data_IF_229118465493
#
_entry.id   IF_229118465493
#
_cell.length_a   1.000
_cell.length_b   1.000
_cell.length_c   1.000
_cell.angle_alpha   90.00
_cell.angle_beta   90.00
_cell.angle_gamma   90.00
#
_symmetry.space_group_name_H-M   'P 1'
#
loop_
_entity.id
_entity.type
_entity.pdbx_description
1 polymer ?
#
# COMPACT_ATOMS: atom_id res chain seq x y z
N UNK A 1 12.90 -6.45 62.42
CA UNK A 1 13.04 -5.03 61.95
C UNK A 1 12.97 -5.00 60.19
N UNK A 2 12.11 -4.66 59.89
CA UNK A 2 11.40 -4.58 58.30
C UNK A 2 11.91 -3.13 57.48
N UNK A 3 12.94 -3.22 56.47
CA UNK A 3 13.46 -2.37 55.71
C UNK A 3 12.43 -2.18 54.48
N UNK A 4 11.69 -0.86 54.55
CA UNK A 4 10.95 -0.15 53.90
C UNK A 4 11.78 0.19 52.47
N UNK A 5 11.38 -0.51 51.47
CA UNK A 5 12.14 -0.21 49.89
C UNK A 5 11.33 0.96 49.89
N UNK A 6 12.11 2.48 49.38
CA UNK A 6 11.59 3.35 48.72
C UNK A 6 11.31 3.37 47.53
N UNK A 7 9.62 3.34 46.58
CA UNK A 7 10.01 3.68 45.66
C UNK A 7 10.43 4.75 44.79
N UNK A 8 11.47 4.59 43.99
CA UNK A 8 12.01 5.89 42.99
C UNK A 8 11.31 5.89 42.02
N UNK A 9 10.01 7.03 41.72
CA UNK A 9 9.36 7.37 40.58
C UNK A 9 10.55 8.20 39.70
N UNK A 10 10.27 7.26 38.29
CA UNK A 10 10.63 7.89 37.23
C UNK A 10 10.53 9.22 37.40
N UNK A 11 11.82 10.07 36.68
CA UNK A 11 11.52 11.90 36.34
C UNK A 11 10.56 11.56 35.20
N UNK A 12 9.51 12.68 35.79
CA UNK A 12 8.53 12.96 34.32
C UNK A 12 9.28 13.18 33.64
N UNK A 13 8.86 12.83 32.04
CA UNK A 13 9.76 13.04 31.02
C UNK A 13 8.99 14.29 30.45
N UNK A 14 9.42 15.53 30.03
CA UNK A 14 8.84 16.30 28.91
C UNK A 14 7.97 16.33 28.39
N UNK A 15 6.92 16.96 29.17
CA UNK A 15 5.18 17.33 29.02
C UNK A 15 5.33 17.17 27.01
N UNK A 16 4.78 16.21 26.69
CA UNK A 16 4.56 16.32 25.06
C UNK A 16 3.56 17.89 24.75
N UNK A 17 4.26 18.98 23.87
CA UNK A 17 3.50 20.17 23.68
C UNK A 17 2.73 19.54 23.05
N UNK A 18 1.10 20.53 23.59
CA UNK A 18 0.17 20.16 22.71
C UNK A 18 0.29 20.23 21.54
N UNK A 19 -0.34 18.99 20.58
CA UNK A 19 -0.47 18.71 19.11
C UNK A 19 -0.97 20.11 18.46
N UNK A 20 -0.05 20.43 17.97
CA UNK A 20 -0.62 22.05 17.50
C UNK A 20 -2.06 21.49 16.31
N UNK A 21 -2.81 21.95 16.72
CA UNK A 21 -4.36 22.47 15.86
C UNK A 21 -4.10 22.63 14.03
N UNK A 22 -3.23 21.48 13.68
CA UNK A 22 -2.82 21.66 11.85
C UNK A 22 -4.73 20.85 11.52
N UNK A 23 -4.34 21.25 10.28
CA UNK A 23 -5.59 21.52 9.46
C UNK A 23 -5.23 19.56 9.01
N UNK A 24 -6.09 18.85 9.18
CA UNK A 24 -6.25 17.39 8.22
C UNK A 24 -5.17 17.47 7.33
N UNK A 25 -4.36 16.75 7.33
CA UNK A 25 -3.86 16.52 6.07
C UNK A 25 -4.35 15.62 5.25
N UNK A 26 -4.30 16.16 3.80
CA UNK A 26 -5.09 15.43 2.33
C UNK A 26 -4.06 14.46 1.65
N UNK A 27 -4.39 13.76 1.26
CA UNK A 27 -3.56 12.90 0.89
C UNK A 27 -3.96 11.92 -0.19
N UNK A 28 -3.39 12.28 -1.29
CA UNK A 28 -4.07 11.37 -2.61
C UNK A 28 -2.49 9.78 -2.73
N UNK A 29 -3.56 8.58 -2.54
CA UNK A 29 -3.28 7.24 -2.70
C UNK A 29 -3.47 7.43 -3.82
N UNK A 30 -2.53 6.64 -4.60
CA UNK A 30 -2.58 6.19 -5.75
C UNK A 30 -1.93 4.65 -6.18
N UNK A 31 -2.33 3.54 -6.89
CA UNK A 31 -1.93 2.47 -6.98
C UNK A 31 -2.50 1.19 -7.41
N UNK A 32 -2.21 0.21 -6.51
CA UNK A 32 -2.39 -1.19 -7.08
C UNK A 32 -3.24 -1.38 -6.22
N UNK A 33 -4.88 -1.31 -5.96
CA UNK A 33 -5.37 -1.73 -4.88
C UNK A 33 -5.90 -3.00 -4.87
N UNK A 34 -6.18 -3.63 -4.30
CA UNK A 34 -6.54 -5.67 -4.39
C UNK A 34 -6.91 -6.16 -2.93
N UNK A 35 -7.84 -6.86 -2.77
CA UNK A 35 -8.68 -7.60 -2.05
C UNK A 35 -7.58 -8.97 -1.04
N UNK A 36 -6.81 -8.29 0.24
CA UNK A 36 -6.57 -9.81 0.82
C UNK A 36 -8.03 -10.61 1.49
N UNK A 37 -8.09 -12.25 1.20
CA UNK A 37 -9.42 -12.67 1.53
C UNK A 37 -8.78 -13.33 2.60
N UNK A 38 -9.30 -14.08 3.62
CA UNK A 38 -8.65 -14.96 4.71
C UNK A 38 -9.98 -15.96 4.85
N UNK A 39 -9.75 -16.85 5.02
CA UNK A 39 -10.28 -18.47 4.88
C UNK A 39 -9.24 -19.05 6.36
N UNK A 40 -10.04 -19.08 7.47
CA UNK A 40 -9.23 -19.31 9.08
C UNK A 40 -10.10 -20.42 9.66
N UNK A 41 -9.01 -21.65 10.16
CA UNK A 41 -9.92 -22.52 10.60
C UNK A 41 -9.22 -23.10 11.16
N UNK A 42 -9.26 -24.71 11.18
CA UNK A 42 -8.20 -26.28 10.99
C UNK A 42 -7.69 -26.69 10.57
N UNK A 43 -6.74 -27.54 10.84
CA UNK A 43 -6.78 -28.59 9.68
C UNK A 43 -6.47 -29.95 10.58
N UNK A 44 -7.23 -30.37 10.75
CA UNK A 44 -6.79 -31.81 11.44
C UNK A 44 -6.99 -33.37 10.67
N UNK A 45 -6.56 -33.02 9.28
CA UNK A 45 -6.88 -33.96 8.22
C UNK A 45 -5.96 -33.94 7.17
N UNK A 46 -5.97 -35.04 5.97
CA UNK A 46 -5.16 -35.72 4.93
C UNK A 46 -6.37 -35.10 4.05
N UNK A 47 -6.33 -35.35 2.65
CA UNK A 47 -7.22 -35.23 1.65
C UNK A 47 -7.40 -36.87 1.53
N UNK A 48 -8.26 -37.73 1.13
CA UNK A 48 -8.27 -39.11 0.76
C UNK A 48 -8.05 -38.73 -1.10
N UNK A 49 -8.15 -38.34 -1.26
CA UNK A 49 -7.72 -37.96 -3.04
C UNK A 49 -6.06 -36.95 -3.64
N UNK A 50 -5.52 -36.88 -2.60
CA UNK A 50 -4.34 -35.71 -2.70
C UNK A 50 -3.87 -35.70 -1.19
N UNK A 51 -2.25 -35.77 -1.36
CA UNK A 51 -1.60 -35.56 0.02
C UNK A 51 -1.87 -34.32 0.13
N UNK A 52 -2.59 -33.53 0.42
CA UNK A 52 -2.80 -31.82 0.80
C UNK A 52 -3.85 -31.87 1.74
N UNK A 53 -3.44 -30.88 2.85
CA UNK A 53 -4.31 -30.86 4.15
C UNK A 53 -5.64 -30.12 3.70
N UNK A 54 -6.72 -30.74 4.50
CA UNK A 54 -8.25 -30.22 4.69
C UNK A 54 -8.12 -29.10 5.61
N UNK A 55 -8.57 -27.92 4.86
CA UNK A 55 -8.61 -26.79 5.97
C UNK A 55 -10.55 -26.71 6.40
N UNK A 56 -11.03 -27.09 7.64
CA UNK A 56 -12.27 -27.01 7.80
C UNK A 56 -12.27 -25.38 8.13
N UNK A 57 -13.11 -24.40 7.57
CA UNK A 57 -12.77 -23.12 7.43
C UNK A 57 -14.24 -22.80 8.55
N UNK A 58 -13.52 -22.46 9.59
CA UNK A 58 -14.35 -21.69 10.74
C UNK A 58 -14.70 -19.95 10.80
N UNK A 59 -14.19 -19.52 9.85
CA UNK A 59 -14.52 -17.91 9.74
C UNK A 59 -13.71 -17.63 8.58
N UNK A 60 -14.34 -16.86 7.53
CA UNK A 60 -13.65 -15.78 6.19
C UNK A 60 -14.18 -14.41 7.15
N UNK A 61 -13.06 -13.01 6.29
CA UNK A 61 -13.41 -12.06 6.62
C UNK A 61 -12.10 -11.10 5.32
N UNK A 62 -12.37 -10.08 5.23
CA UNK A 62 -11.68 -9.34 3.73
C UNK A 62 -10.77 -8.26 4.59
N UNK A 63 -9.55 -7.99 4.03
CA UNK A 63 -9.10 -6.63 4.35
C UNK A 63 -8.63 -6.33 3.01
N UNK A 64 -8.34 -4.55 2.79
CA UNK A 64 -7.79 -3.94 2.21
C UNK A 64 -6.04 -3.93 1.94
N UNK A 65 -6.05 -4.54 0.52
CA UNK A 65 -4.31 -4.49 0.24
C UNK A 65 -3.51 -3.73 -0.68
N UNK A 66 -2.68 -3.71 -0.87
CA UNK A 66 -2.55 -2.57 -1.76
C UNK A 66 -2.12 -1.08 -1.11
N UNK A 67 -2.13 -0.56 -2.45
CA UNK A 67 -2.48 1.10 -1.91
C UNK A 67 -3.88 1.21 -1.28
N UNK A 68 -4.89 0.32 -1.09
CA UNK A 68 -5.88 0.66 -0.23
C UNK A 68 -5.64 -0.11 1.21
N UNK A 69 -4.69 -0.81 1.27
CA UNK A 69 -4.15 -0.93 2.76
C UNK A 69 -3.09 0.64 3.20
N UNK A 70 -2.74 1.21 2.47
CA UNK A 70 -2.09 2.32 2.44
C UNK A 70 -3.07 3.14 3.01
N UNK A 71 -4.07 3.35 2.21
CA UNK A 71 -5.50 4.42 2.35
C UNK A 71 -5.74 4.19 3.75
N UNK A 72 -6.31 3.04 4.32
CA UNK A 72 -6.60 2.97 5.46
C UNK A 72 -5.65 2.98 6.12
N UNK A 73 -4.58 3.06 6.27
CA UNK A 73 -3.28 3.11 7.08
C UNK A 73 -3.35 4.87 7.51
N UNK A 74 -3.27 5.88 6.29
CA UNK A 74 -3.33 6.88 6.48
C UNK A 74 -5.02 7.85 7.14
N UNK A 75 -5.53 6.99 6.59
CA UNK A 75 -7.18 7.18 7.85
C UNK A 75 -7.12 7.22 9.31
N UNK A 76 -6.25 6.29 9.40
CA UNK A 76 -6.32 5.62 10.52
C UNK A 76 -5.55 6.51 11.85
N UNK A 77 -4.74 7.09 10.68
CA UNK A 77 -3.68 8.08 11.13
C UNK A 77 -4.05 9.63 11.73
N UNK A 78 -5.15 9.42 11.11
CA UNK A 78 -6.12 10.97 11.03
C UNK A 78 -5.97 11.95 9.83
N UNK A 79 -5.38 11.40 8.45
CA UNK A 79 -5.57 11.85 7.56
C UNK A 79 -6.04 11.69 6.20
N UNK A 80 -6.99 13.04 5.86
CA UNK A 80 -8.04 12.74 4.87
C UNK A 80 -7.44 12.41 3.37
N UNK A 81 -8.40 11.19 3.38
CA UNK A 81 -7.82 9.89 2.33
C UNK A 81 -8.42 10.56 0.79
N UNK A 82 -7.63 10.42 -0.19
CA UNK A 82 -8.17 10.32 -1.72
C UNK A 82 -7.88 8.95 -2.04
N UNK A 83 -8.42 8.02 -2.59
CA UNK A 83 -7.63 6.66 -3.25
C UNK A 83 -8.04 6.35 -5.03
N UNK A 84 -7.03 7.11 -5.40
CA UNK A 84 -7.24 6.30 -7.21
C UNK A 84 -6.37 4.87 -7.45
N UNK A 85 -7.52 3.67 -7.72
CA UNK A 85 -6.47 2.82 -8.55
C UNK A 85 -7.97 2.12 -9.37
N UNK A 86 -7.64 1.12 -9.73
CA UNK A 86 -8.68 0.73 -10.72
C UNK A 86 -8.81 -0.78 -10.20
N UNK A 87 -10.46 -1.24 -10.34
CA UNK A 87 -10.95 -2.51 -9.84
C UNK A 87 -11.88 -3.02 -10.68
N UNK A 88 -11.83 -4.42 -10.56
CA UNK A 88 -13.16 -4.83 -11.85
C UNK A 88 -14.64 -4.60 -11.76
N UNK A 89 -15.47 -5.42 -12.21
CA UNK A 89 -16.63 -4.98 -12.48
C UNK A 89 -17.33 -6.57 -11.97
N UNK A 90 -16.71 -7.11 -10.61
CA UNK A 90 -16.63 -8.07 -10.09
C UNK A 90 -17.19 -8.05 -8.58
N UNK A 91 -17.67 -9.11 -7.42
CA UNK A 91 -17.85 -9.14 -6.35
C UNK A 91 -16.18 -8.81 -5.44
N UNK A 92 -15.41 -9.05 -5.95
CA UNK A 92 -14.57 -8.71 -5.06
C UNK A 92 -14.30 -7.36 -5.09
N UNK A 93 -14.67 -5.99 -5.99
CA UNK A 93 -14.66 -4.80 -5.72
C UNK A 93 -15.45 -4.46 -5.36
N UNK A 94 -16.89 -4.78 -5.14
CA UNK A 94 -17.82 -4.62 -4.19
C UNK A 94 -17.68 -4.82 -3.02
N UNK A 95 -17.01 -5.85 -2.45
CA UNK A 95 -16.40 -6.01 -1.29
C UNK A 95 -14.92 -5.36 -0.38
N UNK A 96 -14.43 -5.24 -1.71
CA UNK A 96 -12.96 -3.76 -0.78
C UNK A 96 -14.01 -2.34 -0.91
N UNK A 97 -15.00 -2.33 -1.59
CA UNK A 97 -15.49 -0.96 -1.13
C UNK A 97 -16.00 -1.41 -0.01
N UNK A 98 -17.07 -1.67 0.06
CA UNK A 98 -17.41 -2.42 1.60
C UNK A 98 -16.63 -2.16 3.01
N UNK A 99 -15.01 -2.51 2.67
CA UNK A 99 -14.47 -2.76 3.71
C UNK A 99 -13.52 -1.51 3.71
N UNK A 100 -13.63 -0.48 2.67
CA UNK A 100 -12.76 0.55 2.87
C UNK A 100 -13.71 1.79 3.41
N UNK A 101 -14.93 1.60 2.66
CA UNK A 101 -15.99 2.76 3.49
C UNK A 101 -16.04 2.38 4.87
N UNK A 102 -16.48 0.92 5.11
CA UNK A 102 -16.30 0.62 6.79
C UNK A 102 -15.09 1.30 7.63
N UNK A 103 -13.58 1.51 7.12
CA UNK A 103 -12.60 2.22 7.41
C UNK A 103 -12.52 3.43 7.52
N UNK A 104 -13.20 3.78 7.10
CA UNK A 104 -13.46 5.67 6.72
C UNK A 104 -13.02 6.11 4.92
N UNK A 105 -12.14 5.18 4.18
CA UNK A 105 -11.75 5.63 2.89
C UNK A 105 -12.87 5.63 2.12
N UNK A 106 -13.12 6.36 1.03
CA UNK A 106 -14.40 7.16 0.15
C UNK A 106 -13.68 6.39 -1.11
N UNK A 107 -14.55 5.86 -1.53
CA UNK A 107 -14.49 4.89 -3.02
C UNK A 107 -14.49 5.71 -4.08
N UNK A 108 -15.18 6.95 -4.06
CA UNK A 108 -15.79 7.84 -5.37
C UNK A 108 -14.24 7.86 -6.75
N UNK A 109 -13.01 7.67 -6.22
CA UNK A 109 -12.02 7.74 -7.00
C UNK A 109 -11.68 6.46 -7.97
N UNK A 110 -12.07 5.35 -7.13
CA UNK A 110 -12.13 4.10 -7.57
C UNK A 110 -12.33 3.96 -9.18
N UNK A 111 -11.62 3.41 -10.08
CA UNK A 111 -11.71 3.31 -11.76
C UNK A 111 -11.99 1.92 -11.83
N UNK A 112 -13.58 1.32 -12.28
CA UNK A 112 -13.77 0.01 -12.61
C UNK A 112 -13.66 -0.01 -13.91
N UNK A 113 -12.94 -1.46 -14.02
CA UNK A 113 -12.41 -1.66 -14.92
C UNK A 113 -13.57 -2.88 -15.70
N UNK A 114 -14.37 -3.18 -16.68
CA UNK A 114 -14.87 -3.98 -16.82
C UNK A 114 -14.44 -5.52 -17.64
N UNK A 115 -13.43 -5.31 -18.46
CA UNK A 115 -12.28 -6.30 -18.86
C UNK A 115 -11.21 -7.17 -18.26
N UNK A 116 -11.33 -6.30 -17.09
CA UNK A 116 -10.10 -6.75 -15.83
C UNK A 116 -10.99 -7.05 -14.28
N UNK A 117 -10.58 -8.49 -13.91
CA UNK A 117 -10.67 -8.28 -12.51
C UNK A 117 -10.18 -7.83 -11.44
N UNK A 118 -10.89 -7.56 -10.81
CA UNK A 118 -10.08 -7.07 -9.25
C UNK A 118 -8.68 -7.94 -8.83
N UNK A 119 -7.81 -7.34 -8.36
CA UNK A 119 -6.52 -8.56 -7.51
C UNK A 119 -7.56 -8.94 -6.51
N UNK A 120 -7.25 -10.31 -6.13
CA UNK A 120 -7.62 -10.67 -4.80
C UNK A 120 -6.39 -11.73 -4.63
N UNK A 121 -5.81 -11.74 -3.15
CA UNK A 121 -5.02 -13.15 -2.72
C UNK A 121 -5.55 -13.27 -1.61
N UNK A 122 -6.35 -14.64 -1.31
CA UNK A 122 -6.76 -15.38 -0.99
C UNK A 122 -5.70 -15.92 0.08
N UNK A 123 -5.46 -16.10 1.62
CA UNK A 123 -4.80 -16.89 1.96
C UNK A 123 -5.48 -17.80 3.13
N UNK A 124 -5.28 -19.07 3.11
CA UNK A 124 -5.29 -19.99 3.90
C UNK A 124 -4.69 -19.79 5.27
N UNK A 125 -5.45 -19.95 6.55
CA UNK A 125 -4.74 -19.73 7.74
C UNK A 125 -5.29 -21.41 8.39
N UNK A 126 -4.57 -21.45 8.93
CA UNK A 126 -4.20 -22.84 10.05
C UNK A 126 -4.06 -22.63 12.01
N UNK A 127 -4.93 -22.21 12.28
CA UNK A 127 -4.47 -21.29 13.56
C UNK A 127 -3.60 -20.03 13.22
N UNK A 128 -2.43 -20.01 13.71
CA UNK A 128 -1.48 -18.62 13.36
C UNK A 128 -0.79 -19.12 12.00
N UNK A 129 -0.70 -20.05 11.66
CA UNK A 129 0.16 -20.27 10.54
C UNK A 129 -0.75 -20.28 8.91
N UNK A 130 -0.17 -19.03 8.14
CA UNK A 130 -0.60 -19.61 6.65
C UNK A 130 -0.38 -20.83 6.10
N UNK A 131 -0.86 -21.61 5.58
CA UNK A 131 -0.71 -22.76 4.67
C UNK A 131 -1.11 -22.62 3.44
N UNK A 132 -1.10 -21.91 2.55
CA UNK A 132 -1.40 -21.57 1.63
C UNK A 132 -1.72 -19.73 1.08
N UNK A 133 -1.69 -20.01 -0.26
CA UNK A 133 -2.00 -18.20 -0.52
C UNK A 133 -1.93 -18.53 -1.98
N UNK A 134 -3.57 -18.19 -2.65
CA UNK A 134 -4.06 -18.53 -4.66
C UNK A 134 -3.87 -16.94 -4.72
N UNK A 135 -3.75 -16.12 -5.65
CA UNK A 135 -3.78 -15.04 -6.60
C UNK A 135 -4.02 -14.92 -7.52
N UNK A 136 -5.42 -14.39 -7.68
CA UNK A 136 -6.62 -13.91 -8.51
C UNK A 136 -6.08 -12.58 -9.40
N UNK A 137 -5.43 -12.26 -10.00
CA UNK A 137 -4.73 -10.99 -10.83
C UNK A 137 -4.61 -11.12 -12.07
N UNK A 138 -5.13 -9.91 -12.78
CA UNK A 138 -4.15 -9.78 -14.05
C UNK A 138 -3.60 -7.98 -14.12
N UNK A 139 -3.02 -8.09 -14.72
CA UNK A 139 -2.21 -6.41 -15.55
C UNK A 139 -3.37 -5.79 -16.06
N UNK A 140 -3.07 -4.37 -15.33
CA UNK A 140 -4.28 -3.21 -15.82
C UNK A 140 -3.42 -3.04 -17.08
N UNK A 141 -3.88 -3.40 -18.09
CA UNK A 141 -3.52 -2.77 -19.72
C UNK A 141 -4.88 -2.16 -20.36
N UNK A 142 -5.63 -1.47 -20.40
CA UNK A 142 -6.36 -0.87 -20.89
C UNK A 142 -6.26 0.75 -20.51
N UNK A 143 -6.42 1.43 -22.28
CA UNK A 143 -6.38 2.70 -22.19
C UNK A 143 -7.10 3.41 -21.95
N UNK A 144 -8.57 3.22 -21.63
CA UNK A 144 -9.60 3.87 -20.89
C UNK A 144 -9.53 4.03 -19.92
N UNK A 145 -9.06 3.01 -19.04
CA UNK A 145 -9.46 2.96 -17.71
C UNK A 145 -8.12 3.47 -17.10
N UNK A 146 -6.96 3.76 -17.95
CA UNK A 146 -5.78 4.71 -17.91
C UNK A 146 -6.00 6.21 -17.84
N UNK A 147 -6.75 6.57 -18.90
CA UNK A 147 -7.30 8.09 -19.46
C UNK A 147 -8.38 8.07 -17.93
N UNK A 148 -8.52 7.37 -17.83
CA UNK A 148 -9.73 7.46 -16.53
C UNK A 148 -8.74 7.55 -14.78
N UNK A 149 -7.50 6.79 -15.01
CA UNK A 149 -6.70 7.36 -13.57
C UNK A 149 -6.64 8.82 -13.63
N UNK A 150 -5.83 8.97 -14.79
CA UNK A 150 -4.98 10.07 -15.29
C UNK A 150 -6.01 11.24 -14.56
N UNK A 151 -7.13 11.62 -15.28
CA UNK A 151 -7.85 12.30 -15.02
C UNK A 151 -8.77 12.52 -13.35
N UNK A 152 -8.56 10.88 -12.64
CA UNK A 152 -8.78 11.46 -11.39
C UNK A 152 -7.82 11.84 -10.70
N UNK A 153 -6.01 11.99 -10.94
CA UNK A 153 -5.32 12.34 -10.32
C UNK A 153 -5.08 13.36 -10.52
N UNK A 154 -5.30 14.12 -11.86
CA UNK A 154 -5.39 15.34 -12.13
C UNK A 154 -6.29 16.41 -11.12
N UNK A 155 -7.55 15.68 -10.62
CA UNK A 155 -8.79 16.22 -10.15
C UNK A 155 -8.41 16.28 -8.81
N UNK A 156 -7.59 15.12 -7.84
CA UNK A 156 -7.31 14.84 -6.82
C UNK A 156 -5.71 15.72 -6.94
N UNK A 157 -4.95 15.70 -7.03
CA UNK A 157 -3.55 16.47 -7.09
C UNK A 157 -4.46 17.87 -6.69
N UNK A 158 -4.69 18.65 -7.18
CA UNK A 158 -5.23 20.18 -7.02
C UNK A 158 -5.53 20.40 -5.13
N UNK A 159 -6.03 19.78 -4.80
CA UNK A 159 -6.02 20.07 -3.30
C UNK A 159 -5.65 18.78 -1.93
N UNK A 160 -4.51 18.35 -2.76
CA UNK A 160 -3.85 17.67 -1.12
C UNK A 160 -2.34 17.91 -1.19
N UNK A 161 -1.76 17.64 -0.06
CA UNK A 161 -0.86 18.35 0.48
C UNK A 161 0.33 17.24 0.76
N UNK A 162 -0.03 15.76 0.16
CA UNK A 162 1.05 14.68 -0.17
C UNK A 162 0.24 13.61 -1.69
N UNK A 163 1.10 13.26 -2.16
CA UNK A 163 1.10 12.19 -3.26
C UNK A 163 1.94 11.14 -2.54
N UNK A 164 0.93 9.88 -2.49
CA UNK A 164 1.75 8.74 -2.57
C UNK A 164 1.68 8.12 -3.60
N UNK A 165 2.37 7.02 -4.04
CA UNK A 165 2.55 5.72 -5.26
C UNK A 165 2.52 4.68 -4.26
N UNK A 166 1.74 3.70 -4.48
CA UNK A 166 1.95 2.22 -3.65
C UNK A 166 1.96 0.89 -4.95
N UNK A 167 2.86 1.30 -5.49
CA UNK A 167 2.95 0.40 -6.89
C UNK A 167 3.55 -1.18 -6.68
N UNK A 168 2.79 -1.98 -7.05
CA UNK A 168 2.55 -3.46 -6.61
C UNK A 168 3.27 -4.16 -8.27
N UNK A 169 3.57 -3.45 -9.45
CA UNK A 169 3.81 -3.81 -10.68
C UNK A 169 2.49 -4.80 -11.31
N UNK A 170 1.45 -4.10 -10.95
CA UNK A 170 0.05 -4.65 -11.59
C UNK A 170 -0.52 -4.09 -12.55
N UNK A 171 -0.18 -2.61 -13.45
CA UNK A 171 -0.05 -2.16 -14.14
C UNK A 171 -1.28 -0.67 -14.17
N UNK A 172 -1.55 -0.27 -12.64
CA UNK A 172 -2.25 0.72 -12.38
C UNK A 172 -0.91 2.21 -12.67
N UNK A 173 -0.20 1.78 -12.23
CA UNK A 173 0.90 2.95 -12.02
C UNK A 173 2.26 2.72 -13.04
N UNK A 174 1.74 2.37 -14.28
CA UNK A 174 2.26 2.38 -15.24
C UNK A 174 3.03 4.45 -15.79
N UNK A 175 3.89 4.38 -16.45
CA UNK A 175 4.49 5.83 -16.74
C UNK A 175 3.76 7.04 -17.41
N UNK A 176 2.54 6.61 -17.45
CA UNK A 176 1.61 7.69 -18.17
C UNK A 176 0.83 7.83 -16.48
N UNK A 177 0.84 6.69 -15.94
CA UNK A 177 0.13 7.48 -14.72
C UNK A 177 0.81 8.15 -13.72
N UNK A 178 2.75 7.63 -13.80
CA UNK A 178 3.07 8.02 -12.74
C UNK A 178 3.47 9.10 -13.00
N UNK A 179 3.73 9.58 -14.42
CA UNK A 179 3.81 11.25 -14.90
C UNK A 179 2.75 12.16 -14.62
N UNK A 180 1.49 11.83 -15.00
CA UNK A 180 0.59 12.26 -14.33
C UNK A 180 0.63 12.99 -13.10
N UNK A 181 0.78 11.98 -12.12
CA UNK A 181 0.84 11.99 -10.99
C UNK A 181 2.35 12.76 -10.06
N UNK A 182 3.14 12.67 -11.02
CA UNK A 182 4.11 13.82 -10.24
C UNK A 182 4.35 14.78 -11.04
N UNK A 183 4.03 15.47 -12.02
CA UNK A 183 3.57 16.81 -12.50
C UNK A 183 2.56 17.46 -12.21
N UNK A 184 1.26 16.87 -11.70
CA UNK A 184 0.44 17.59 -11.32
C UNK A 184 0.73 17.78 -9.77
N UNK A 185 1.57 16.64 -8.86
CA UNK A 185 2.03 17.28 -7.49
C UNK A 185 3.41 18.39 -7.65
N UNK A 186 4.32 18.37 -8.10
CA UNK A 186 5.34 19.18 -8.88
C UNK A 186 4.71 20.81 -9.27
N UNK A 187 4.02 20.80 -10.09
CA UNK A 187 2.80 22.42 -10.64
C UNK A 187 2.47 23.06 -9.54
N UNK A 188 2.37 22.14 -8.19
CA UNK A 188 1.89 22.96 -7.02
C UNK A 188 2.78 23.16 -5.64
N UNK A 189 4.24 22.49 -6.29
CA UNK A 189 5.01 22.03 -4.72
C UNK A 189 4.59 21.28 -3.66
N UNK A 190 3.97 20.21 -4.46
CA UNK A 190 2.94 19.02 -3.41
C UNK A 190 4.44 18.00 -3.21
N UNK A 191 5.22 17.21 -2.15
CA UNK A 191 5.41 16.25 -2.34
C UNK A 191 5.14 14.87 -2.64
N UNK A 192 5.92 14.02 -3.40
CA UNK A 192 5.66 12.84 -4.14
C UNK A 192 6.63 11.55 -3.61
N UNK A 193 6.00 10.64 -2.72
CA UNK A 193 6.31 9.18 -2.06
C UNK A 193 6.33 8.17 -2.92
N UNK A 194 7.22 7.52 -3.36
CA UNK A 194 6.87 6.32 -3.90
C UNK A 194 7.53 5.37 -3.26
N UNK A 195 6.34 3.76 -3.11
CA UNK A 195 6.81 2.73 -2.78
C UNK A 195 6.60 1.85 -3.86
N UNK A 196 7.71 1.47 -4.57
CA UNK A 196 6.74 0.82 -5.65
C UNK A 196 7.99 -0.57 -5.34
N UNK A 197 7.20 -2.03 -6.07
CA UNK A 197 8.36 -3.16 -6.11
C UNK A 197 8.74 -3.51 -7.13
N UNK A 198 8.84 -2.34 -8.39
CA UNK A 198 9.80 -1.96 -9.61
C UNK A 198 11.24 -1.97 -9.05
N UNK A 199 11.98 -2.45 -9.76
CA UNK A 199 13.62 -2.91 -9.92
C UNK A 199 14.22 -1.50 -10.38
N UNK A 200 13.42 -0.64 -11.25
CA UNK A 200 13.76 0.02 -12.78
C UNK A 200 12.76 1.32 -11.86
N UNK A 201 13.45 2.36 -10.97
CA UNK A 201 12.76 3.48 -10.48
C UNK A 201 12.36 5.10 -11.83
N UNK A 202 12.81 4.64 -12.86
CA UNK A 202 12.95 5.50 -14.16
C UNK A 202 11.14 6.58 -14.74
N UNK A 203 10.33 5.53 -14.32
CA UNK A 203 9.02 6.32 -14.60
C UNK A 203 8.51 7.13 -13.44
N UNK A 204 9.13 6.85 -12.08
CA UNK A 204 9.15 7.87 -11.08
C UNK A 204 9.82 9.30 -10.99
N UNK A 205 10.95 9.67 -12.34
CA UNK A 205 12.05 10.24 -11.93
C UNK A 205 11.14 11.93 -11.46
N UNK A 206 11.58 12.37 -10.76
CA UNK A 206 11.16 13.52 -10.17
C UNK A 206 10.17 13.57 -9.23
N UNK A 207 10.58 11.84 -8.51
CA UNK A 207 9.52 12.14 -6.94
C UNK A 207 10.22 12.45 -6.12
N UNK A 208 9.80 13.45 -4.76
CA UNK A 208 10.16 13.48 -3.40
C UNK A 208 11.06 12.16 -2.57
N UNK A 209 10.61 11.47 -2.89
CA UNK A 209 11.38 10.12 -1.85
C UNK A 209 10.86 9.01 -3.03
N UNK A 210 11.63 7.88 -2.60
CA UNK A 210 11.69 6.66 -2.92
C UNK A 210 11.51 6.07 -1.73
N UNK A 211 11.09 5.05 -1.43
CA UNK A 211 10.97 4.00 -0.16
C UNK A 211 11.51 2.29 -0.63
N UNK A 212 12.52 2.26 -0.91
CA UNK A 212 12.94 0.89 -1.51
C UNK A 212 13.75 -0.05 0.26
N UNK A 213 12.91 -1.23 -0.28
CA UNK A 213 13.67 -1.97 0.91
C UNK A 213 14.85 -2.54 0.94
N UNK A 214 15.70 -3.19 1.78
CA UNK A 214 16.23 -3.84 1.26
C UNK A 214 17.30 -4.61 0.00
N UNK A 215 16.50 -5.23 -0.48
CA UNK A 215 16.54 -6.07 -1.78
C UNK A 215 15.52 -5.17 -2.74
N UNK A 216 15.04 -4.44 -3.22
CA UNK A 216 14.43 -3.83 -4.22
C UNK A 216 15.88 -2.64 -3.98
N UNK A 217 16.08 -2.25 -3.13
CA UNK A 217 17.60 -0.89 -3.08
C UNK A 217 18.75 -2.02 -3.73
N UNK A 218 18.84 -3.27 -3.22
CA UNK A 218 20.27 -3.64 -3.61
C UNK A 218 20.40 -4.44 -5.20
N UNK A 219 18.93 -4.64 -5.28
CA UNK A 219 18.68 -4.72 -7.26
C UNK A 219 18.89 -3.46 -7.77
N UNK A 220 17.85 -2.08 -7.32
CA UNK A 220 18.42 -1.00 -8.42
C UNK A 220 19.77 -0.14 -8.13
N UNK A 221 20.43 -0.69 -7.50
CA UNK A 221 21.79 0.05 -7.04
C UNK A 221 22.48 -1.05 -7.63
N UNK A 222 22.45 -2.08 -8.23
CA UNK A 222 23.25 -3.09 -8.52
C UNK A 222 24.56 -3.46 -7.84
N UNK A 223 23.99 -3.69 -6.11
CA UNK A 223 25.25 -3.97 -5.67
C UNK A 223 24.67 -4.52 -3.64
N UNK A 224 25.33 -5.01 -3.35
CA UNK A 224 24.57 -6.14 -2.54
C UNK A 224 24.37 -4.83 -0.97
N UNK A 225 23.72 -4.90 -0.41
CA UNK A 225 23.69 -4.20 1.08
C UNK A 225 23.52 -4.99 2.17
N UNK A 226 24.52 -5.15 3.14
CA UNK A 226 24.87 -5.76 3.81
C UNK A 226 24.66 -5.13 5.51
N UNK A 227 25.58 -3.75 5.13
CA UNK A 227 25.50 -2.67 6.33
C UNK A 227 24.79 -1.89 5.96
N UNK A 228 24.75 -0.53 7.11
CA UNK A 228 24.09 0.98 7.01
C UNK A 228 25.21 1.39 5.88
N UNK A 229 26.01 1.55 5.63
CA UNK A 229 27.39 1.92 5.16
C UNK A 229 26.81 1.91 3.57
N UNK A 230 26.42 0.15 3.19
CA UNK A 230 25.98 0.19 2.02
C UNK A 230 25.24 0.55 1.34
N UNK A 231 23.94 0.80 2.54
CA UNK A 231 22.41 1.24 2.57
C UNK A 231 23.08 2.86 2.06
N UNK A 232 23.47 3.59 2.37
CA UNK A 232 23.88 4.76 2.15
C UNK A 232 24.33 5.25 1.06
N UNK A 233 25.67 4.14 0.68
CA UNK A 233 25.95 4.44 -0.86
C UNK A 233 25.14 3.59 -2.05
N UNK A 234 24.36 3.18 -1.34
CA UNK A 234 23.07 2.84 -2.75
C UNK A 234 21.73 3.24 -2.74
N UNK A 235 22.08 4.51 -1.76
CA UNK A 235 20.86 5.46 -2.04
C UNK A 235 21.23 6.31 -2.84
N UNK A 236 22.76 6.69 -2.93
CA UNK A 236 23.52 7.76 -3.56
C UNK A 236 23.68 7.11 -5.01
N UNK A 237 23.55 5.94 -5.24
CA UNK A 237 23.53 5.55 -6.80
C UNK A 237 21.90 5.76 -7.36
N UNK A 238 20.96 5.28 -6.71
CA UNK A 238 19.76 5.14 -6.68
C UNK A 238 19.32 6.72 -7.38
N UNK A 239 19.58 7.52 -6.37
CA UNK A 239 19.58 8.62 -6.45
C UNK A 239 19.85 9.27 -7.58
N UNK A 240 21.56 9.51 -7.97
CA UNK A 240 22.28 10.04 -9.14
C UNK A 240 21.94 9.21 -10.37
N UNK A 241 20.87 7.77 -10.37
CA UNK A 241 20.12 7.36 -11.61
C UNK A 241 19.09 7.74 -12.09
N UNK A 242 18.30 7.70 -11.00
CA UNK A 242 16.90 8.13 -10.97
C UNK A 242 16.72 9.76 -10.80
N UNK A 243 16.98 10.74 -10.34
CA UNK A 243 16.74 11.99 -9.71
C UNK A 243 16.56 11.96 -8.42
#
# INVERSE_FOLDING_TARGET
MSAARKSVQPPAGPAAAPCDQRATPRILVIGDVMLDRYFAGSVDRISPEAPVPILLVKRSFNRPGGAANVAVNVAAMGGATTLVGAVGADDAARQLRMVLEADGVPCGSLVTARTLPTTVKTRLLAGHNQIARFDEEALFDDAGVRAALVERIRQAATTVDLVLVSDYCKGVSDETVARAAIDAAQARGTPVIVDSKSHDYGIFRGATVITPNRNEASIAAGCPIRTPEDGIRAAGIIRQRYG
#
